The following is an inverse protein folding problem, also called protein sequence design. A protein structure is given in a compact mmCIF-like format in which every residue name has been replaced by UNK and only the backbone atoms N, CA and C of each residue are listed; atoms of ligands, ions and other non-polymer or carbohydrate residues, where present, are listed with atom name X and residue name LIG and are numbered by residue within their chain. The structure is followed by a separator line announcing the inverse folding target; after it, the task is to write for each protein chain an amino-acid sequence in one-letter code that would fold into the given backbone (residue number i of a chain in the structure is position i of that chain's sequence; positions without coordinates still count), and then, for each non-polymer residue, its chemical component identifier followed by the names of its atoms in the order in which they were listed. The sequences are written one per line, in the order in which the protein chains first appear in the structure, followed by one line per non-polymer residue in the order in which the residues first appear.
data_IF_153588644337
#
_entry.id   IF_153588644337
#
_cell.length_a   1.000
_cell.length_b   1.000
_cell.length_c   1.000
_cell.angle_alpha   90.00
_cell.angle_beta   90.00
_cell.angle_gamma   90.00
#
_symmetry.space_group_name_H-M   'P 1'
#
loop_
_entity.id
_entity.type
_entity.pdbx_description
1 polymer ?
#
# COMPACT_ATOMS: atom_id res chain seq x y z
N UNK A 1 -11.17 10.42 -12.19
CA UNK A 1 -12.52 11.16 -12.45
C UNK A 1 -13.44 10.21 -11.36
N UNK A 2 -13.51 10.70 -10.26
CA UNK A 2 -13.98 9.61 -8.87
C UNK A 2 -14.05 10.07 -7.69
N UNK A 3 -13.78 11.17 -7.43
CA UNK A 3 -13.64 12.19 -6.16
C UNK A 3 -15.22 13.24 -6.59
N UNK A 4 -15.08 12.74 -5.29
CA UNK A 4 -16.87 13.77 -4.90
C UNK A 4 -16.38 15.25 -4.37
N UNK A 5 -15.17 15.30 -4.20
CA UNK A 5 -14.47 16.43 -3.65
C UNK A 5 -13.39 17.16 -4.62
N UNK A 6 -13.83 16.99 -5.76
CA UNK A 6 -12.69 16.76 -6.66
C UNK A 6 -12.42 18.30 -7.09
N UNK A 7 -11.16 18.51 -6.27
CA UNK A 7 -10.64 20.16 -6.65
C UNK A 7 -9.27 20.30 -6.93
N UNK A 8 -9.35 21.01 -8.57
CA UNK A 8 -7.95 20.75 -9.35
C UNK A 8 -6.72 21.48 -8.69
N UNK A 9 -6.98 22.60 -7.33
CA UNK A 9 -5.84 23.10 -6.95
C UNK A 9 -5.13 22.19 -5.53
N UNK A 10 -6.04 22.11 -4.68
CA UNK A 10 -6.07 20.77 -4.11
C UNK A 10 -5.80 19.35 -4.45
N UNK A 11 -5.84 18.79 -5.69
CA UNK A 11 -5.33 17.22 -5.50
C UNK A 11 -4.47 17.63 -6.94
N UNK A 12 -4.08 18.56 -7.62
CA UNK A 12 -2.47 18.90 -8.37
C UNK A 12 -1.61 18.88 -6.93
N UNK A 13 -1.90 19.91 -5.74
CA UNK A 13 -0.67 19.92 -4.77
C UNK A 13 -0.62 18.45 -4.07
N UNK A 14 -1.55 17.89 -3.82
CA UNK A 14 -1.12 16.92 -2.65
C UNK A 14 -0.40 15.63 -3.91
N UNK A 15 -0.68 15.32 -5.13
CA UNK A 15 -0.03 14.67 -5.89
C UNK A 15 1.05 15.39 -6.06
N UNK A 16 1.43 16.71 -6.08
CA UNK A 16 2.71 16.91 -6.33
C UNK A 16 3.49 16.78 -5.40
N UNK A 17 3.38 16.80 -3.81
CA UNK A 17 3.35 16.74 -2.47
C UNK A 17 3.98 15.62 -2.21
N UNK A 18 2.73 14.42 -2.64
CA UNK A 18 3.29 13.14 -2.71
C UNK A 18 4.39 12.41 -3.23
N UNK A 19 4.99 13.12 -4.50
CA UNK A 19 5.52 12.61 -5.45
C UNK A 19 6.90 13.19 -5.28
N UNK A 20 7.72 13.97 -3.89
CA UNK A 20 8.55 14.73 -3.21
C UNK A 20 8.49 16.50 -4.05
N UNK A 21 7.26 16.78 -4.81
CA UNK A 21 7.75 18.21 -5.57
C UNK A 21 7.06 19.37 -4.54
N UNK A 22 8.06 20.19 -4.65
CA UNK A 22 7.92 21.29 -3.65
C UNK A 22 8.36 21.47 -1.95
N UNK A 23 8.22 23.05 -1.75
CA UNK A 23 9.43 22.83 -0.23
C UNK A 23 9.20 22.69 0.80
N UNK A 24 7.76 21.49 1.01
CA UNK A 24 7.37 21.13 2.63
C UNK A 24 6.84 19.28 1.89
N UNK A 25 7.71 19.16 0.77
CA UNK A 25 7.34 17.28 0.13
C UNK A 25 8.43 16.63 0.98
N UNK A 26 7.47 15.31 1.57
CA UNK A 26 8.10 14.37 2.39
C UNK A 26 9.35 14.08 1.36
N UNK A 27 10.75 13.85 1.78
CA UNK A 27 12.07 13.49 0.67
C UNK A 27 11.49 11.98 0.08
N UNK A 28 11.81 12.21 -1.49
CA UNK A 28 11.21 11.31 -2.46
C UNK A 28 12.04 10.01 -2.07
N UNK A 29 12.62 9.86 -1.22
CA UNK A 29 13.68 8.48 -0.81
C UNK A 29 12.97 8.32 0.37
N UNK A 30 12.14 8.27 1.07
CA UNK A 30 11.42 7.94 1.77
C UNK A 30 9.89 7.12 1.12
N UNK A 31 9.94 6.00 1.01
CA UNK A 31 9.15 5.01 0.78
C UNK A 31 8.83 4.01 1.86
N UNK A 32 7.71 4.06 2.27
CA UNK A 32 7.02 3.31 3.64
C UNK A 32 6.45 1.92 2.91
N UNK A 33 6.52 1.10 3.79
CA UNK A 33 5.92 -0.20 3.56
C UNK A 33 4.60 -0.04 3.70
N UNK A 34 3.38 -1.10 2.79
CA UNK A 34 1.82 -0.38 3.11
C UNK A 34 1.75 -1.27 3.97
N UNK A 35 2.21 -2.68 4.79
CA UNK A 35 2.03 -3.38 5.66
C UNK A 35 2.18 -2.77 6.53
N UNK A 36 3.17 -2.17 6.96
CA UNK A 36 3.42 -1.21 8.22
C UNK A 36 2.27 -0.04 8.50
N UNK A 37 2.30 0.61 7.21
CA UNK A 37 1.17 1.81 7.61
C UNK A 37 -0.21 1.15 7.64
N UNK A 38 -0.32 0.36 7.20
CA UNK A 38 -1.92 -1.00 7.65
C UNK A 38 -1.77 -0.96 9.15
N UNK A 39 -1.21 -1.50 9.54
CA UNK A 39 -0.49 -2.36 11.33
C UNK A 39 -0.90 -1.12 11.90
N UNK A 40 -0.79 0.19 11.51
CA UNK A 40 -0.20 1.34 12.26
C UNK A 40 -1.88 2.13 12.13
N UNK A 41 -2.61 2.47 10.93
CA UNK A 41 -3.60 2.66 10.91
C UNK A 41 -4.73 2.43 11.12
N UNK A 42 -5.01 1.05 10.74
CA UNK A 42 -6.01 0.12 10.80
C UNK A 42 -5.51 -0.94 11.72
N UNK A 43 -5.47 -0.81 12.89
CA UNK A 43 -4.56 -2.37 13.87
C UNK A 43 -5.36 -3.57 13.45
N UNK A 44 -6.80 -3.36 13.39
CA UNK A 44 -7.90 -4.46 13.77
C UNK A 44 -7.74 -4.86 12.23
N UNK A 45 -8.18 -4.17 10.80
CA UNK A 45 -8.49 -3.93 10.05
C UNK A 45 -9.53 -4.54 9.58
N UNK A 46 -9.84 -3.22 10.37
CA UNK A 46 -11.88 -2.87 10.16
C UNK A 46 -12.18 -1.80 8.68
N UNK A 47 -11.45 -1.30 8.80
CA UNK A 47 -11.26 -0.35 7.43
C UNK A 47 -10.98 -1.55 6.05
N UNK A 48 -9.97 -2.38 6.00
CA UNK A 48 -9.57 -3.47 4.90
C UNK A 48 -10.49 -4.25 4.86
N UNK A 49 -11.64 -5.05 5.94
CA UNK A 49 -12.71 -5.57 5.75
C UNK A 49 -13.93 -5.17 4.92
N UNK A 50 -14.18 -4.06 5.51
CA UNK A 50 -14.97 -3.03 5.07
C UNK A 50 -15.43 -2.93 3.59
N UNK A 51 -13.83 -2.61 2.96
CA UNK A 51 -13.62 -2.22 1.60
C UNK A 51 -13.23 -3.07 0.44
N UNK A 52 -12.77 -4.23 1.43
CA UNK A 52 -12.07 -5.70 0.52
C UNK A 52 -12.52 -6.72 1.36
N UNK A 53 -14.18 -7.37 1.06
CA UNK A 53 -14.67 -8.27 2.04
C UNK A 53 -14.42 -9.85 1.84
N UNK A 54 -13.19 -9.40 0.28
CA UNK A 54 -12.88 -11.39 0.07
C UNK A 54 -11.74 -11.66 1.20
N UNK A 55 -11.14 -10.68 2.28
CA UNK A 55 -10.56 -10.83 4.16
C UNK A 55 -11.31 -10.13 4.71
N UNK A 56 -12.77 -10.32 4.58
CA UNK A 56 -13.44 -10.10 6.36
C UNK A 56 -13.15 -10.90 6.95
N UNK A 57 -12.94 -12.61 7.34
CA UNK A 57 -12.69 -13.19 7.90
C UNK A 57 -10.86 -13.54 8.27
N UNK A 58 -10.20 -12.88 7.94
CA UNK A 58 -9.19 -12.99 7.58
C UNK A 58 -8.66 -12.56 9.09
N UNK A 59 -7.93 -12.89 10.18
CA UNK A 59 -7.34 -12.52 11.23
C UNK A 59 -6.54 -11.33 10.98
N UNK A 60 -6.60 -10.25 12.26
CA UNK A 60 -6.26 -8.92 12.29
C UNK A 60 -4.39 -8.86 12.07
N UNK A 61 -3.83 -10.13 12.53
CA UNK A 61 -2.59 -10.24 12.43
C UNK A 61 -2.13 -10.45 11.25
N UNK A 62 -2.98 -10.66 9.80
CA UNK A 62 -2.39 -11.55 8.61
C UNK A 62 -3.56 -10.74 7.61
N UNK A 63 -4.17 -9.30 8.46
CA UNK A 63 -5.08 -8.44 7.55
C UNK A 63 -4.43 -7.85 6.36
N UNK A 64 -3.27 -6.89 7.04
CA UNK A 64 -1.97 -6.39 6.16
C UNK A 64 -0.93 -7.22 5.34
N UNK A 65 -1.13 -8.14 5.69
CA UNK A 65 0.01 -9.43 4.75
C UNK A 65 -0.95 -10.42 4.50
N UNK A 66 -1.95 -10.65 3.79
CA UNK A 66 -2.29 -11.83 3.28
C UNK A 66 -1.62 -12.58 2.32
N UNK A 67 -0.13 -12.91 2.06
CA UNK A 67 0.49 -13.31 1.57
C UNK A 67 1.50 -13.95 2.46
N UNK A 68 1.57 -13.89 3.68
CA UNK A 68 2.70 -14.37 4.79
C UNK A 68 1.44 -15.28 5.49
N UNK A 69 0.64 -14.95 5.52
CA UNK A 69 -0.25 -15.93 6.21
C UNK A 69 -0.16 -17.56 6.19
N UNK A 70 0.16 -18.19 7.21
CA UNK A 70 -0.22 -20.10 7.06
C UNK A 70 -1.40 -20.63 6.52
N UNK A 71 -1.13 -21.42 5.30
CA UNK A 71 -2.27 -21.83 4.58
C UNK A 71 -3.37 -22.16 5.65
N UNK A 72 -3.20 -23.11 6.79
CA UNK A 72 -4.41 -23.18 7.48
C UNK A 72 -5.45 -22.14 8.00
N UNK A 73 -4.82 -21.55 8.13
CA UNK A 73 -5.73 -19.51 8.36
C UNK A 73 -6.03 -19.37 6.98
N UNK A 74 -5.34 -19.10 5.85
CA UNK A 74 -6.34 -18.65 4.30
C UNK A 74 -7.26 -19.68 4.32
N UNK A 75 -6.94 -20.95 4.57
CA UNK A 75 -8.00 -21.57 4.62
C UNK A 75 -9.32 -21.96 5.46
N UNK A 76 -9.30 -21.75 6.54
CA UNK A 76 -10.63 -20.98 7.69
C UNK A 76 -11.21 -19.66 7.22
N UNK A 77 -10.32 -18.75 6.40
CA UNK A 77 -10.94 -17.64 6.37
C UNK A 77 -11.41 -17.76 4.87
N UNK A 78 -11.60 -18.51 3.60
CA UNK A 78 -11.67 -19.05 2.86
C UNK A 78 -11.12 -17.99 2.00
N UNK A 79 -9.86 -17.91 1.76
CA UNK A 79 -8.68 -16.79 0.77
C UNK A 79 -8.05 -17.90 0.19
N UNK A 80 -8.40 -17.31 -1.07
CA UNK A 80 -7.63 -18.29 -2.26
C UNK A 80 -6.27 -17.09 -2.57
N UNK A 81 -5.09 -17.29 -2.78
CA UNK A 81 -3.96 -16.49 -3.55
C UNK A 81 -4.02 -16.46 -4.66
N UNK A 82 -4.33 -15.88 -5.98
CA UNK A 82 -4.51 -15.44 -7.36
C UNK A 82 -6.03 -16.02 -7.63
N UNK A 83 -6.78 -16.24 -6.75
CA UNK A 83 -7.99 -16.41 -7.04
C UNK A 83 -9.13 -15.85 -6.13
N UNK A 84 -9.43 -15.77 -5.33
CA UNK A 84 -10.10 -14.73 -4.29
C UNK A 84 -9.23 -13.33 -3.88
N UNK A 85 -8.15 -13.50 -3.56
CA UNK A 85 -6.85 -12.39 -3.58
C UNK A 85 -5.95 -12.63 -4.25
N UNK A 86 -5.03 -11.24 -4.87
CA UNK A 86 -4.12 -11.74 -5.25
C UNK A 86 -2.80 -11.48 -4.37
N UNK A 87 -1.78 -12.26 -4.92
CA UNK A 87 -0.46 -12.21 -4.61
C UNK A 87 0.19 -10.26 -4.67
N UNK A 88 0.61 -9.99 -4.07
CA UNK A 88 1.85 -8.65 -4.04
C UNK A 88 1.81 -8.62 -5.75
N UNK A 89 2.10 -7.76 -6.25
CA UNK A 89 2.52 -7.68 -7.73
C UNK A 89 3.94 -7.14 -7.79
N UNK A 90 4.32 -6.79 -7.05
CA UNK A 90 5.81 -6.33 -7.09
C UNK A 90 5.92 -6.85 -5.15
N UNK A 91 7.31 -6.92 -5.28
CA UNK A 91 7.89 -6.99 -3.70
C UNK A 91 8.63 -5.77 -3.39
N UNK A 92 8.27 -5.60 -1.77
CA UNK A 92 8.21 -3.94 -1.58
C UNK A 92 10.10 -3.60 -1.43
N UNK A 93 11.08 -4.96 -0.85
CA UNK A 93 11.94 -4.28 -1.08
C UNK A 93 12.39 -4.17 -2.57
N UNK A 94 12.29 -4.65 -3.14
CA UNK A 94 12.64 -4.65 -5.09
C UNK A 94 11.99 -3.27 -5.37
N UNK A 95 10.90 -3.13 -5.10
CA UNK A 95 10.15 -1.84 -5.70
C UNK A 95 10.84 -0.72 -4.81
N UNK A 96 11.28 -0.84 -3.51
CA UNK A 96 11.87 0.23 -3.05
C UNK A 96 13.78 0.96 -3.62
N UNK A 97 14.13 -0.66 -3.46
CA UNK A 97 15.30 -0.41 -4.54
C UNK A 97 15.29 0.33 -6.04
N UNK A 98 14.46 -0.24 -6.50
CA UNK A 98 14.47 0.22 -8.43
C UNK A 98 13.99 1.69 -8.08
N UNK A 99 13.05 2.51 -7.07
CA UNK A 99 12.84 3.79 -7.05
C UNK A 99 13.91 4.85 -6.83
N UNK A 100 14.89 4.09 -5.57
CA UNK A 100 15.65 4.76 -5.04
C UNK A 100 17.09 5.31 -5.98
N UNK A 101 17.30 3.71 -6.45
CA UNK A 101 18.41 4.03 -7.93
C UNK A 101 18.18 4.76 -9.36
N UNK A 102 16.36 4.99 -9.43
CA UNK A 102 16.05 5.76 -10.43
C UNK A 102 16.66 6.97 -10.03
N UNK A 103 15.78 7.34 -8.59
CA UNK A 103 16.10 8.57 -8.22
C UNK A 103 17.43 9.42 -8.31
N UNK A 104 18.44 8.56 -7.72
CA UNK A 104 19.85 8.52 -8.09
C UNK A 104 20.59 8.84 -9.46
N UNK A 105 20.46 7.86 -10.20
CA UNK A 105 20.36 8.34 -11.54
C UNK A 105 20.16 9.70 -12.03
N UNK A 106 18.60 10.51 -11.74
CA UNK A 106 18.34 11.75 -12.02
C UNK A 106 18.82 12.15 -11.71
N UNK A 107 19.53 12.31 -10.20
CA UNK A 107 20.09 13.72 -9.19
C UNK A 107 21.79 13.69 -10.26
N UNK A 108 22.03 12.35 -10.74
CA UNK A 108 23.80 12.68 -11.73
C UNK A 108 23.87 13.07 -12.59
N UNK A 109 22.43 13.13 -13.69
CA UNK A 109 22.33 13.84 -15.04
C UNK A 109 22.09 14.78 -14.91
#
# INVERSE_FOLDING_TARGET
DTLVDADLANNSMGWQWVAGSGIDAAPYFRIFNPTVQGERFDPNGDYVRRFVPELARLPAEWIHKPADAPADVLDRADVRLDSTYPRPIVDHATARNRALEAFRNMKAS
#
